data_IF_279449195587
#
_entry.id   IF_279449195587
#
_cell.length_a   1.000
_cell.length_b   1.000
_cell.length_c   1.000
_cell.angle_alpha   90.00
_cell.angle_beta   90.00
_cell.angle_gamma   90.00
#
_symmetry.space_group_name_H-M   'P 1'
#
loop_
_entity.id
_entity.type
_entity.pdbx_description
1 polymer ?
#
# COMPACT_ATOMS: atom_id res chain seq x y z
N UNK A 1 49.37 -2.11 53.17
CA UNK A 1 49.43 -1.76 51.68
C UNK A 1 49.01 -2.41 50.60
N UNK A 2 48.65 -3.67 50.90
CA UNK A 2 47.72 -4.67 49.98
C UNK A 2 46.18 -4.49 49.70
N UNK A 3 45.56 -4.41 50.51
CA UNK A 3 43.75 -4.47 50.40
C UNK A 3 43.45 -3.02 49.57
N UNK A 4 44.02 -1.94 50.10
CA UNK A 4 43.28 -0.58 49.32
C UNK A 4 43.54 -0.74 47.32
N UNK A 5 44.18 -1.42 46.90
CA UNK A 5 44.51 -1.22 45.82
C UNK A 5 43.82 -2.38 44.92
N UNK A 6 43.70 -3.72 45.19
CA UNK A 6 42.52 -4.44 45.28
C UNK A 6 40.68 -3.93 45.38
N UNK A 7 40.71 -3.13 45.90
CA UNK A 7 39.24 -2.92 46.14
C UNK A 7 39.08 -1.56 45.45
N UNK A 8 40.24 -0.86 45.03
CA UNK A 8 39.87 0.26 43.71
C UNK A 8 39.84 -0.78 42.39
N UNK A 9 41.07 -1.54 41.90
CA UNK A 9 40.01 -2.62 40.48
C UNK A 9 39.38 -3.20 40.38
N UNK A 10 38.73 -3.74 41.64
CA UNK A 10 36.99 -4.28 41.48
C UNK A 10 36.66 -3.45 41.71
N UNK A 11 36.07 -2.38 41.92
CA UNK A 11 35.30 -0.92 41.65
C UNK A 11 35.10 -0.46 40.42
N UNK A 12 36.23 -0.46 39.73
CA UNK A 12 36.50 0.21 38.59
C UNK A 12 36.01 -0.73 37.07
N UNK A 13 35.91 -1.96 37.81
CA UNK A 13 36.23 -3.03 36.79
C UNK A 13 34.33 -3.16 36.41
N UNK A 14 33.70 -3.13 37.74
CA UNK A 14 31.93 -2.97 37.84
C UNK A 14 31.39 -2.29 37.35
N UNK A 15 32.25 -0.76 37.62
CA UNK A 15 31.90 0.57 36.74
C UNK A 15 31.69 0.44 35.32
N UNK A 16 32.74 -0.19 35.23
CA UNK A 16 32.84 -0.61 33.49
C UNK A 16 31.52 -1.57 32.96
N UNK A 17 31.76 -2.47 32.98
CA UNK A 17 30.37 -3.28 33.31
C UNK A 17 29.27 -3.55 32.92
N UNK A 18 28.75 -2.35 34.52
CA UNK A 18 27.82 -1.50 34.66
C UNK A 18 27.51 -0.60 33.43
N UNK A 19 28.65 0.41 33.18
CA UNK A 19 28.44 1.25 31.81
C UNK A 19 27.90 0.58 30.19
N UNK A 20 28.57 -0.79 30.25
CA UNK A 20 28.81 -1.20 28.89
C UNK A 20 27.12 -1.50 28.93
N UNK A 21 26.88 -2.43 30.42
CA UNK A 21 24.93 -2.89 29.83
C UNK A 21 24.41 -1.98 29.47
N UNK A 22 24.69 -0.56 30.40
CA UNK A 22 23.99 0.55 29.88
C UNK A 22 23.47 0.94 28.64
N UNK A 23 24.65 0.98 27.55
CA UNK A 23 25.02 1.21 26.45
C UNK A 23 24.18 0.56 25.50
N UNK A 24 24.54 -1.04 26.10
CA UNK A 24 23.94 -1.90 24.91
C UNK A 24 22.71 -2.13 25.41
N UNK A 25 21.67 -1.81 26.84
CA UNK A 25 20.51 -1.51 26.28
C UNK A 25 20.00 -0.62 25.73
N UNK A 26 20.43 0.98 25.86
CA UNK A 26 19.80 1.76 25.13
C UNK A 26 19.95 1.49 23.15
N UNK A 27 21.33 0.91 23.22
CA UNK A 27 21.33 0.47 21.58
C UNK A 27 20.30 0.00 21.29
N UNK A 28 19.68 -1.52 22.10
CA UNK A 28 19.04 -2.13 21.75
C UNK A 28 17.28 -1.36 22.06
N UNK A 29 17.29 -0.73 22.70
CA UNK A 29 16.14 0.31 22.87
C UNK A 29 15.98 1.23 22.10
N UNK A 30 16.80 2.29 21.41
CA UNK A 30 16.24 3.02 20.12
C UNK A 30 16.73 2.04 18.69
N UNK A 31 16.87 0.66 18.80
CA UNK A 31 16.67 -0.27 17.83
C UNK A 31 15.73 -0.87 17.50
N UNK A 32 15.01 -1.08 18.94
CA UNK A 32 13.48 -1.67 18.98
C UNK A 32 12.82 -0.43 18.72
N UNK A 33 12.57 0.66 18.50
CA UNK A 33 12.12 2.34 18.79
C UNK A 33 12.12 2.08 17.27
N UNK A 34 13.22 2.49 16.20
CA UNK A 34 13.82 2.38 14.92
C UNK A 34 12.66 1.57 14.27
N UNK A 35 13.20 0.55 14.73
CA UNK A 35 11.85 -0.76 13.82
C UNK A 35 10.61 -0.92 14.23
N UNK A 36 10.06 -0.40 15.44
CA UNK A 36 8.58 -0.18 15.65
C UNK A 36 8.24 1.03 14.08
N UNK A 37 8.79 2.15 14.49
CA UNK A 37 8.86 3.30 13.90
C UNK A 37 8.42 2.91 12.65
N UNK A 38 9.30 1.98 11.74
CA UNK A 38 9.39 1.77 10.18
C UNK A 38 8.50 0.92 10.32
N UNK A 39 7.86 0.14 10.93
CA UNK A 39 7.02 -0.85 10.72
C UNK A 39 5.57 -0.32 10.54
N UNK A 40 5.23 0.43 11.66
CA UNK A 40 4.03 1.60 11.64
C UNK A 40 4.14 2.28 10.42
N UNK A 41 5.09 2.84 9.96
CA UNK A 41 5.25 3.95 8.38
C UNK A 41 4.83 2.62 7.17
N UNK A 42 5.64 1.38 7.66
CA UNK A 42 5.10 0.65 6.58
C UNK A 42 3.17 0.22 6.48
N UNK A 43 2.79 -0.32 7.77
CA UNK A 43 1.40 -0.69 8.20
C UNK A 43 0.51 0.50 7.39
N UNK A 44 1.20 1.86 8.15
CA UNK A 44 0.18 3.23 7.30
C UNK A 44 0.23 3.12 6.12
N UNK A 45 1.32 2.89 5.59
CA UNK A 45 1.35 2.83 3.89
C UNK A 45 0.80 1.94 3.11
N UNK A 46 0.16 0.46 3.69
CA UNK A 46 -0.48 -0.78 3.32
C UNK A 46 -1.92 -0.58 3.67
N UNK A 47 -2.14 0.73 4.42
CA UNK A 47 -4.05 0.57 4.85
C UNK A 47 -4.54 1.76 4.02
N UNK A 48 -3.34 3.07 3.08
CA UNK A 48 -3.42 4.01 2.68
C UNK A 48 -4.98 3.84 1.53
N UNK A 49 -6.28 4.00 2.05
CA UNK A 49 -7.34 4.37 1.35
C UNK A 49 -8.02 2.61 0.75
N UNK A 50 -8.31 1.86 2.24
CA UNK A 50 -10.03 1.71 1.95
C UNK A 50 -10.61 2.68 1.79
N UNK A 51 -11.26 3.30 0.79
CA UNK A 51 -12.35 4.03 1.36
C UNK A 51 -13.53 3.23 2.15
N UNK A 52 -13.62 3.55 3.17
CA UNK A 52 -14.82 2.84 3.66
C UNK A 52 -16.21 3.41 3.08
N UNK A 53 -16.36 3.66 2.11
CA UNK A 53 -17.03 4.53 1.44
C UNK A 53 -18.22 3.92 1.06
N UNK A 54 -19.12 3.35 1.42
CA UNK A 54 -20.78 3.20 0.52
C UNK A 54 -20.18 2.07 -0.72
N UNK A 55 -20.98 0.71 0.45
CA UNK A 55 -21.11 -0.58 -0.21
C UNK A 55 -22.34 -0.05 -1.02
N UNK A 56 -22.90 0.93 -1.29
CA UNK A 56 -24.63 1.70 -2.20
C UNK A 56 -24.18 1.70 -3.36
N UNK A 57 -23.23 2.16 -4.14
CA UNK A 57 -22.95 2.49 -5.32
C UNK A 57 -22.42 1.32 -6.07
N UNK A 58 -23.01 0.31 -6.53
CA UNK A 58 -22.57 -0.48 -7.72
C UNK A 58 -23.12 0.22 -9.16
N UNK A 59 -21.59 0.07 -9.45
CA UNK A 59 -21.77 0.77 -10.75
C UNK A 59 -21.05 -0.59 -12.20
N UNK A 60 -22.37 -0.68 -12.94
CA UNK A 60 -22.22 -1.59 -14.06
C UNK A 60 -20.77 -0.80 -15.10
N UNK A 61 -19.78 -1.47 -14.75
CA UNK A 61 -18.74 -1.57 -16.08
C UNK A 61 -19.49 -1.82 -17.60
N UNK A 62 -19.91 -1.42 -18.68
CA UNK A 62 -20.46 -1.70 -19.76
C UNK A 62 -18.97 -1.38 -20.93
N UNK A 63 -19.27 -2.11 -22.09
CA UNK A 63 -18.43 -1.99 -23.08
C UNK A 63 -18.96 -0.06 -23.82
N UNK A 64 -17.84 0.46 -23.38
CA UNK A 64 -17.71 2.10 -23.80
C UNK A 64 -17.76 3.02 -22.27
N UNK A 65 -18.11 2.29 -21.84
CA UNK A 65 -18.54 3.27 -20.04
C UNK A 65 -17.10 3.17 -19.63
N UNK A 66 -16.86 3.79 -18.90
CA UNK A 66 -15.47 4.07 -18.20
C UNK A 66 -15.96 4.88 -16.49
N UNK A 67 -15.18 4.56 -15.22
CA UNK A 67 -15.42 4.44 -13.77
C UNK A 67 -14.23 5.13 -13.95
N UNK A 68 -14.11 6.51 -12.81
CA UNK A 68 -13.17 7.04 -12.11
C UNK A 68 -13.21 7.50 -10.91
N UNK A 69 -12.15 7.06 -10.09
CA UNK A 69 -11.96 7.75 -9.04
C UNK A 69 -10.73 8.43 -8.40
N UNK A 70 -11.00 9.87 -7.95
CA UNK A 70 -9.95 10.74 -7.81
C UNK A 70 -9.43 9.93 -6.42
N UNK A 71 -7.43 10.51 -6.49
CA UNK A 71 -6.90 10.21 -5.14
C UNK A 71 -6.02 11.33 -5.07
N UNK A 72 -5.68 11.46 -3.67
CA UNK A 72 -4.39 12.40 -3.38
C UNK A 72 -3.30 11.71 -3.01
N UNK A 73 -2.40 11.50 -3.85
CA UNK A 73 -1.09 10.56 -3.57
C UNK A 73 -0.76 11.14 -2.09
N UNK A 74 -0.97 10.13 -0.96
CA UNK A 74 -0.04 10.13 0.51
C UNK A 74 1.66 10.22 0.42
N UNK A 75 1.68 9.42 -0.46
CA UNK A 75 2.93 8.43 -0.78
C UNK A 75 3.65 8.69 -2.09
N UNK A 76 4.85 8.13 -2.40
CA UNK A 76 5.96 8.36 -3.21
C UNK A 76 5.69 7.10 -4.32
N UNK A 77 4.84 6.48 -3.70
CA UNK A 77 5.35 4.89 -4.50
C UNK A 77 3.64 3.77 -4.34
N UNK A 78 3.06 3.67 -5.46
CA UNK A 78 1.80 3.15 -5.49
C UNK A 78 2.32 1.62 -6.52
N UNK A 79 1.97 0.86 -4.99
CA UNK A 79 2.43 -0.65 -5.61
C UNK A 79 1.76 -1.35 -6.53
N UNK A 80 0.06 -1.19 -5.57
CA UNK A 80 -0.82 -2.32 -5.96
C UNK A 80 -2.08 -1.01 -5.83
N UNK A 81 -3.14 -1.23 -6.99
CA UNK A 81 -4.51 -0.90 -7.34
C UNK A 81 -5.28 -2.00 -6.56
N UNK A 82 -6.23 -2.35 -6.13
CA UNK A 82 -6.95 -3.28 -5.75
C UNK A 82 -8.65 -2.76 -5.88
N UNK A 83 -9.13 -3.56 -6.67
CA UNK A 83 -10.57 -3.32 -7.05
C UNK A 83 -11.17 -4.53 -6.93
N UNK A 84 -12.17 -4.19 -6.34
CA UNK A 84 -13.62 -5.37 -5.97
C UNK A 84 -14.30 -5.18 -7.70
N UNK A 85 -14.23 -6.06 -7.34
CA UNK A 85 -15.48 -7.11 -8.82
C UNK A 85 -17.13 -7.54 -8.21
N UNK A 86 -17.99 -7.09 -8.44
CA UNK A 86 -19.02 -8.10 -7.82
C UNK A 86 -19.49 -9.42 -8.69
N UNK A 87 -20.33 -10.49 -8.33
CA UNK A 87 -21.41 -11.26 -9.34
C UNK A 87 -21.82 -10.83 -9.72
N UNK A 88 -22.36 -10.71 -11.23
CA UNK A 88 -23.19 -10.20 -12.02
C UNK A 88 -22.81 -10.77 -13.20
N UNK A 89 -21.90 -11.96 -13.24
CA UNK A 89 -21.79 -12.53 -14.00
C UNK A 89 -21.74 -14.44 -14.19
N UNK A 90 -22.85 -14.38 -15.33
CA UNK A 90 -23.63 -15.63 -15.05
C UNK A 90 -22.44 -16.04 -16.23
N UNK A 91 -21.46 -16.16 -17.11
CA UNK A 91 -20.52 -16.60 -18.46
C UNK A 91 -19.35 -16.50 -18.70
N UNK A 92 -19.32 -16.78 -19.79
CA UNK A 92 -18.11 -16.32 -20.49
C UNK A 92 -17.47 -15.88 -21.25
N UNK A 93 -17.17 -14.45 -19.77
CA UNK A 93 -17.16 -13.04 -20.38
C UNK A 93 -15.83 -13.47 -21.46
N UNK A 94 -15.64 -12.66 -22.14
CA UNK A 94 -14.34 -12.39 -23.55
C UNK A 94 -14.11 -10.41 -23.08
N UNK A 95 -13.16 -10.84 -23.33
CA UNK A 95 -13.24 -8.88 -23.18
C UNK A 95 -11.93 -9.24 -21.96
N UNK A 96 -11.53 -7.71 -21.58
CA UNK A 96 -10.39 -6.99 -20.88
C UNK A 96 -10.60 -5.58 -20.12
N UNK A 97 -10.40 -6.08 -18.83
CA UNK A 97 -10.10 -4.76 -18.32
C UNK A 97 -9.34 -3.85 -18.05
N UNK A 98 -9.19 -3.01 -18.72
CA UNK A 98 -8.21 -1.59 -18.40
C UNK A 98 -8.15 -0.82 -17.25
N UNK A 99 -6.93 -0.81 -17.05
CA UNK A 99 -7.38 0.44 -15.16
C UNK A 99 -5.94 1.17 -16.32
N UNK A 100 -6.08 2.88 -16.03
CA UNK A 100 -5.15 3.79 -16.72
C UNK A 100 -5.31 4.65 -15.23
N UNK A 101 -4.17 4.82 -14.81
CA UNK A 101 -3.83 5.98 -13.83
C UNK A 101 -3.38 7.36 -14.97
N UNK A 102 -4.08 8.28 -14.41
CA UNK A 102 -3.98 9.62 -14.57
C UNK A 102 -3.60 10.67 -13.81
N UNK A 103 -2.75 11.13 -14.07
CA UNK A 103 -2.02 12.91 -13.81
C UNK A 103 -3.10 13.85 -13.90
N UNK A 104 -3.65 14.67 -13.03
CA UNK A 104 -5.32 15.21 -13.45
C UNK A 104 -4.55 16.83 -13.61
N UNK A 105 -3.55 17.14 -13.01
CA UNK A 105 -2.80 18.35 -13.56
C UNK A 105 -2.39 18.36 -15.47
N UNK A 106 -1.74 17.36 -15.91
CA UNK A 106 -1.63 16.73 -16.75
C UNK A 106 -2.39 16.62 -17.70
N UNK A 107 -3.77 15.66 -17.17
CA UNK A 107 -4.78 14.98 -18.21
C UNK A 107 -3.74 13.94 -19.01
N UNK A 108 -2.94 13.55 -18.66
CA UNK A 108 -2.00 12.23 -19.39
C UNK A 108 -2.10 10.77 -18.40
N UNK A 109 -2.61 10.21 -19.24
CA UNK A 109 -1.99 8.65 -18.77
C UNK A 109 -0.74 8.41 -18.35
N UNK A 110 -0.55 8.22 -17.06
CA UNK A 110 0.90 7.69 -16.68
C UNK A 110 0.86 6.08 -16.47
N UNK A 111 0.07 5.78 -16.25
CA UNK A 111 -0.11 4.32 -16.72
C UNK A 111 -1.43 3.71 -17.27
N UNK A 112 -1.11 2.41 -18.04
CA UNK A 112 -2.21 1.77 -17.93
C UNK A 112 -1.96 -0.06 -18.13
N UNK A 113 -2.99 -1.10 -17.32
CA UNK A 113 -2.77 -2.12 -16.83
C UNK A 113 -3.81 -2.86 -17.67
N UNK A 114 -3.87 -4.08 -18.12
CA UNK A 114 -4.69 -4.84 -18.33
C UNK A 114 -5.04 -6.07 -17.73
N UNK A 115 -5.70 -6.11 -17.60
CA UNK A 115 -6.20 -7.93 -17.38
C UNK A 115 -7.80 -8.76 -18.56
N UNK A 116 -7.41 -9.63 -18.63
CA UNK A 116 -8.51 -10.33 -19.08
C UNK A 116 -9.60 -10.97 -17.92
N UNK A 117 -10.91 -10.62 -18.28
CA UNK A 117 -12.17 -10.41 -17.65
C UNK A 117 -12.04 -12.00 -17.21
N UNK A 118 -11.44 -13.62 -17.53
CA UNK A 118 -11.06 -14.30 -17.44
C UNK A 118 -10.53 -14.79 -15.58
N UNK A 119 -9.52 -13.77 -15.70
CA UNK A 119 -8.68 -13.52 -14.64
C UNK A 119 -8.89 -12.51 -13.48
N UNK A 120 -10.09 -11.97 -13.48
CA UNK A 120 -10.98 -11.39 -12.63
C UNK A 120 -11.58 -11.81 -11.14
N UNK A 121 -11.14 -12.19 -10.07
CA UNK A 121 -11.78 -12.99 -9.59
C UNK A 121 -12.95 -11.65 -9.04
N UNK A 122 -14.11 -12.79 -9.05
CA UNK A 122 -15.70 -12.77 -8.78
C UNK A 122 -15.90 -12.40 -7.16
N UNK A 123 -16.20 -11.29 -6.57
CA UNK A 123 -16.98 -11.22 -5.27
C UNK A 123 -15.81 -10.98 -4.09
N UNK A 124 -14.19 -10.30 -5.18
CA UNK A 124 -13.49 -10.31 -3.94
C UNK A 124 -12.18 -9.16 -5.13
N UNK A 125 -10.76 -8.57 -4.15
CA UNK A 125 -10.08 -8.08 -4.88
C UNK A 125 -9.40 -8.61 -6.11
N UNK A 126 -9.48 -7.52 -6.93
CA UNK A 126 -9.02 -8.14 -8.11
C UNK A 126 -7.37 -7.10 -8.22
N UNK A 127 -6.45 -7.55 -8.08
CA UNK A 127 -5.09 -6.64 -7.89
C UNK A 127 -4.26 -6.48 -9.37
N UNK A 128 -4.20 -5.19 -9.35
CA UNK A 128 -3.19 -4.43 -10.38
C UNK A 128 -2.26 -3.88 -9.86
N UNK A 129 -0.89 -5.39 -10.36
CA UNK A 129 0.76 -4.41 -10.30
C UNK A 129 1.41 -3.05 -10.73
N UNK A 130 0.93 -1.87 -10.12
CA UNK A 130 1.43 -0.78 -10.52
C UNK A 130 2.74 -0.17 -10.79
N UNK A 131 3.49 -0.68 -9.55
CA UNK A 131 5.07 -0.34 -9.38
C UNK A 131 5.53 1.37 -9.81
N UNK A 132 4.71 2.17 -9.31
CA UNK A 132 4.37 3.90 -9.94
C UNK A 132 5.22 5.14 -9.20
N UNK A 133 5.81 5.89 -9.06
CA UNK A 133 6.48 6.82 -8.61
C UNK A 133 4.95 8.10 -8.95
N UNK A 134 4.81 8.51 -8.01
CA UNK A 134 3.91 9.76 -7.73
C UNK A 134 4.57 10.91 -7.20
N UNK A 135 4.26 11.73 -7.13
CA UNK A 135 4.12 13.06 -6.76
C UNK A 135 3.45 13.50 -5.26
N UNK A 136 4.29 13.70 -4.31
CA UNK A 136 2.83 13.43 -3.40
C UNK A 136 2.03 14.68 -3.10
N UNK A 137 1.21 14.87 -2.38
CA UNK A 137 0.46 15.41 -2.32
C UNK A 137 -0.28 16.15 -3.62
N UNK A 138 -0.52 15.61 -4.91
CA UNK A 138 -0.57 15.79 -6.36
C UNK A 138 -1.93 15.01 -6.73
N UNK A 139 -3.06 15.04 -7.05
CA UNK A 139 -4.35 14.46 -7.38
C UNK A 139 -4.09 13.42 -8.66
N UNK A 140 -4.65 12.41 -8.80
CA UNK A 140 -4.81 11.60 -9.58
C UNK A 140 -6.03 11.05 -9.93
N UNK A 141 -6.27 10.27 -11.07
CA UNK A 141 -7.46 9.12 -11.15
C UNK A 141 -6.97 7.59 -11.64
N UNK A 142 -8.00 6.97 -10.84
CA UNK A 142 -7.94 5.95 -11.50
C UNK A 142 -8.77 5.30 -12.14
N UNK A 143 -9.04 5.32 -14.02
CA UNK A 143 -10.02 4.80 -14.50
C UNK A 143 -10.34 3.65 -14.93
N UNK A 144 -11.51 2.95 -14.82
CA UNK A 144 -11.67 1.70 -15.60
C UNK A 144 -12.33 1.50 -16.48
N UNK A 145 -11.99 1.00 -17.59
CA UNK A 145 -12.58 0.43 -19.05
C UNK A 145 -12.90 -0.80 -18.94
N UNK A 146 -13.94 -1.04 -20.17
CA UNK A 146 -13.67 -2.77 -20.31
C UNK A 146 -13.66 -2.47 -21.92
N UNK A 147 -12.78 -3.05 -22.68
CA UNK A 147 -12.70 -3.81 -24.44
C UNK A 147 -13.07 -5.12 -24.20
N UNK A 148 -14.54 -5.48 -25.19
CA UNK A 148 -15.38 -6.76 -25.42
C UNK A 148 -16.45 -6.78 -24.46
N UNK A 149 -17.23 -7.43 -24.80
CA UNK A 149 -18.74 -7.33 -24.68
C UNK A 149 -19.63 -7.54 -23.39
N UNK A 150 -18.93 -7.09 -22.68
CA UNK A 150 -20.22 -7.70 -21.50
C UNK A 150 -20.26 -6.54 -20.11
N UNK A 151 -21.10 -6.45 -19.44
CA UNK A 151 -21.00 -5.60 -18.19
C UNK A 151 -20.32 -6.69 -16.93
N UNK A 152 -19.58 -5.49 -16.38
CA UNK A 152 -19.16 -5.91 -15.33
C UNK A 152 -19.62 -5.58 -14.07
N UNK A 153 -20.27 -5.84 -13.19
CA UNK A 153 -20.52 -5.20 -11.96
C UNK A 153 -19.34 -4.71 -10.88
N UNK A 154 -19.25 -3.54 -10.60
CA UNK A 154 -18.29 -2.80 -10.07
C UNK A 154 -18.69 -2.13 -8.89
N UNK A 155 -17.94 -2.81 -7.98
CA UNK A 155 -18.29 -2.24 -6.38
C UNK A 155 -17.42 -1.24 -5.61
N UNK A 156 -16.41 -1.32 -5.88
CA UNK A 156 -15.01 -0.39 -5.55
C UNK A 156 -13.22 -0.20 -5.99
N UNK A 157 -13.39 0.31 -5.96
CA UNK A 157 -11.81 0.46 -6.47
C UNK A 157 -10.87 1.16 -4.80
#
# INVERSE_FOLDING_TARGET
MSETVKNKHVKKKNSAVLLLKTVITAVLLFFTWYLCSHFMEYQKNATNQVNKYRIDQVCQLSAGSAVSQKFVAKHTHLKTVKVYFGNDYSGQASGKVILNIIDLETGKSIQRLTKNISDIVNNDYTEFKTDLQLTKKKEYSIQLTTSGAESLSLIHI
#
